data_IF_888581530834
#
_entry.id   IF_888581530834
#
_cell.length_a   1.000
_cell.length_b   1.000
_cell.length_c   1.000
_cell.angle_alpha   90.00
_cell.angle_beta   90.00
_cell.angle_gamma   90.00
#
_symmetry.space_group_name_H-M   'P 1'
#
loop_
_entity.id
_entity.type
_entity.pdbx_description
1 polymer ?
#
# COMPACT_ATOMS: atom_id res chain seq x y z
N UNK A 1 -59.11 23.37 -16.53
CA UNK A 1 -59.00 22.12 -16.75
C UNK A 1 -57.24 22.08 -17.24
N UNK A 2 -56.82 22.02 -15.61
CA UNK A 2 -55.19 21.94 -15.58
C UNK A 2 -54.91 20.18 -16.50
N UNK A 3 -54.56 20.54 -17.94
CA UNK A 3 -53.47 18.82 -18.28
C UNK A 3 -52.50 18.61 -17.42
N UNK A 4 -52.61 18.72 -16.07
CA UNK A 4 -51.46 17.97 -15.14
C UNK A 4 -50.92 16.93 -15.45
N UNK A 5 -49.41 16.62 -15.14
CA UNK A 5 -48.73 15.29 -15.19
C UNK A 5 -49.08 15.00 -13.22
N UNK A 6 -49.27 13.70 -12.98
CA UNK A 6 -48.56 12.97 -11.52
C UNK A 6 -48.67 11.92 -11.90
N UNK A 7 -48.05 11.58 -9.94
CA UNK A 7 -47.46 10.18 -10.41
C UNK A 7 -48.45 9.75 -8.53
N UNK A 8 -48.59 8.51 -8.99
CA UNK A 8 -49.18 7.77 -8.15
C UNK A 8 -47.83 6.75 -7.40
N UNK A 9 -47.63 6.77 -6.36
CA UNK A 9 -46.85 5.57 -5.35
C UNK A 9 -47.92 4.60 -4.60
N UNK A 10 -47.82 3.43 -4.70
CA UNK A 10 -49.10 2.72 -3.75
C UNK A 10 -48.66 1.58 -3.49
N UNK A 11 -48.73 0.28 -2.78
CA UNK A 11 -47.82 -0.41 -2.69
C UNK A 11 -48.24 -1.75 -3.86
N UNK A 12 -48.84 -1.68 -5.16
CA UNK A 12 -49.30 -2.06 -6.06
C UNK A 12 -47.81 -1.73 -7.48
N UNK A 13 -47.83 -0.28 -7.14
CA UNK A 13 -46.13 0.10 -7.28
C UNK A 13 -46.50 1.56 -8.02
N UNK A 14 -46.09 2.07 -8.84
CA UNK A 14 -46.02 3.34 -9.38
C UNK A 14 -46.95 3.30 -11.06
N UNK A 15 -47.23 4.54 -10.62
CA UNK A 15 -48.36 4.99 -11.89
C UNK A 15 -47.84 6.36 -12.54
N UNK A 16 -47.28 6.59 -13.63
CA UNK A 16 -47.23 7.40 -14.16
C UNK A 16 -48.48 8.04 -15.40
N UNK A 17 -48.84 9.50 -14.95
CA UNK A 17 -49.87 10.13 -15.93
C UNK A 17 -49.65 11.62 -16.16
N UNK A 18 -49.33 11.47 -17.50
CA UNK A 18 -48.72 13.02 -18.32
C UNK A 18 -49.43 13.00 -19.61
N UNK A 19 -49.15 14.18 -20.13
CA UNK A 19 -49.58 13.99 -21.85
C UNK A 19 -47.98 13.22 -22.56
N UNK A 20 -47.39 13.32 -21.81
CA UNK A 20 -46.21 12.78 -23.19
C UNK A 20 -45.31 12.41 -21.71
N UNK A 21 -44.78 10.76 -21.82
CA UNK A 21 -44.07 10.54 -20.68
C UNK A 21 -43.55 9.70 -21.24
N UNK A 22 -41.94 10.40 -21.28
CA UNK A 22 -40.46 9.95 -21.41
C UNK A 22 -39.70 8.73 -20.44
N UNK A 23 -39.49 7.98 -20.50
CA UNK A 23 -38.90 6.70 -20.09
C UNK A 23 -37.20 6.68 -20.86
N UNK A 24 -36.12 7.09 -20.30
CA UNK A 24 -35.10 6.48 -20.35
C UNK A 24 -34.91 5.02 -20.05
N UNK A 25 -35.29 4.03 -20.85
CA UNK A 25 -35.03 2.67 -20.55
C UNK A 25 -33.53 2.20 -21.11
N UNK A 26 -32.49 2.54 -20.74
CA UNK A 26 -31.31 1.94 -21.48
C UNK A 26 -30.17 1.62 -20.28
N UNK A 27 -29.82 0.29 -20.23
CA UNK A 27 -28.59 -0.15 -19.00
C UNK A 27 -29.14 -0.89 -18.00
N UNK A 28 -30.12 -2.08 -18.53
CA UNK A 28 -30.53 -3.23 -17.79
C UNK A 28 -29.07 -4.16 -17.39
N UNK A 29 -29.01 -4.16 -15.96
CA UNK A 29 -28.15 -5.01 -15.18
C UNK A 29 -27.58 -6.41 -16.36
N UNK A 30 -25.91 -6.51 -16.95
CA UNK A 30 -26.37 -7.21 -18.24
C UNK A 30 -26.44 -6.02 -19.66
N UNK A 31 -27.01 -5.34 -20.11
CA UNK A 31 -27.14 -4.88 -21.03
C UNK A 31 -26.46 -3.52 -20.97
N UNK A 32 -25.24 -3.14 -20.66
CA UNK A 32 -24.44 -2.09 -21.17
C UNK A 32 -23.16 -2.54 -22.04
N UNK A 33 -22.86 -1.52 -22.53
CA UNK A 33 -21.37 -2.02 -23.68
C UNK A 33 -20.51 -2.47 -22.83
N UNK A 34 -20.49 -2.41 -21.71
CA UNK A 34 -19.36 -2.23 -20.41
C UNK A 34 -18.71 -1.09 -20.56
N UNK A 35 -17.97 -0.72 -19.82
CA UNK A 35 -16.24 0.52 -19.89
C UNK A 35 -15.54 -0.12 -21.21
N UNK A 36 -15.33 0.58 -22.07
CA UNK A 36 -14.12 0.38 -22.53
C UNK A 36 -12.84 1.00 -22.35
N UNK A 37 -12.62 0.73 -21.01
CA UNK A 37 -11.08 1.00 -20.19
C UNK A 37 -10.12 0.42 -20.86
N UNK A 38 -9.40 1.59 -21.21
CA UNK A 38 -7.88 1.20 -21.82
C UNK A 38 -7.00 0.23 -20.39
N UNK A 39 -6.17 -0.56 -21.11
CA UNK A 39 -5.42 -1.53 -20.33
C UNK A 39 -3.92 -0.81 -20.00
N UNK A 40 -3.68 -0.70 -18.63
CA UNK A 40 -2.31 0.37 -17.97
C UNK A 40 -1.20 -0.54 -18.84
N UNK A 41 -0.52 0.67 -19.39
CA UNK A 41 0.92 0.56 -20.07
C UNK A 41 1.66 0.45 -18.99
N UNK A 42 3.22 -0.74 -19.44
CA UNK A 42 3.63 -1.39 -18.84
C UNK A 42 4.92 0.05 -18.35
N UNK A 43 5.16 -0.15 -16.91
CA UNK A 43 6.07 0.46 -16.21
C UNK A 43 7.85 0.49 -17.40
N UNK A 44 8.14 2.12 -17.45
CA UNK A 44 8.99 2.40 -17.90
C UNK A 44 10.39 1.84 -17.30
N UNK A 45 11.06 1.43 -17.96
CA UNK A 45 12.34 1.48 -17.13
C UNK A 45 13.09 2.59 -17.05
N UNK A 46 13.29 2.26 -15.14
CA UNK A 46 13.89 3.28 -14.38
C UNK A 46 15.75 3.64 -14.60
N UNK A 47 16.16 4.92 -14.72
CA UNK A 47 17.26 5.13 -15.43
C UNK A 47 18.46 4.45 -14.30
N UNK A 48 19.29 4.16 -14.43
CA UNK A 48 20.44 3.97 -13.27
C UNK A 48 20.91 5.14 -12.44
N UNK A 49 20.41 5.34 -11.39
CA UNK A 49 20.99 6.35 -10.56
C UNK A 49 22.19 6.06 -10.17
N UNK A 50 23.33 7.14 -10.39
CA UNK A 50 24.42 6.88 -9.00
C UNK A 50 24.24 6.81 -7.36
N UNK A 51 23.93 6.48 -6.94
CA UNK A 51 24.02 6.93 -5.23
C UNK A 51 25.77 6.97 -5.39
N UNK A 52 26.19 8.49 -4.44
CA UNK A 52 27.36 8.43 -4.14
C UNK A 52 27.02 8.50 -2.58
N UNK A 53 27.92 7.86 -1.91
CA UNK A 53 27.87 7.59 0.02
C UNK A 53 28.17 9.06 0.09
N UNK A 54 27.42 9.38 0.54
CA UNK A 54 27.40 11.46 1.75
C UNK A 54 27.99 10.62 3.13
N UNK A 55 29.18 11.07 3.08
CA UNK A 55 29.81 11.08 4.65
C UNK A 55 28.78 12.34 5.23
N UNK A 56 28.19 12.18 6.16
CA UNK A 56 27.66 12.55 7.47
C UNK A 56 28.45 13.74 7.60
N UNK A 57 28.48 14.76 7.52
CA UNK A 57 29.30 16.14 7.36
C UNK A 57 28.45 16.95 8.39
N UNK A 58 27.66 16.03 9.51
CA UNK A 58 26.49 17.55 10.69
C UNK A 58 27.73 17.66 11.64
N UNK A 59 27.60 19.50 11.50
CA UNK A 59 27.95 20.17 12.44
C UNK A 59 26.62 20.02 13.78
N UNK A 60 26.62 19.10 14.40
CA UNK A 60 25.58 19.11 16.10
C UNK A 60 24.98 17.76 15.88
N UNK A 61 25.06 17.64 17.61
CA UNK A 61 25.86 17.75 18.48
C UNK A 61 27.16 16.65 18.45
N UNK A 62 27.76 16.40 19.15
CA UNK A 62 29.02 15.90 19.51
C UNK A 62 28.23 14.30 20.06
N UNK A 63 27.76 13.29 18.74
CA UNK A 63 27.02 12.37 19.46
C UNK A 63 27.87 11.27 18.47
N UNK A 64 29.27 11.12 18.89
CA UNK A 64 29.76 9.49 19.11
C UNK A 64 28.87 8.85 18.93
N UNK A 65 28.59 8.19 17.69
CA UNK A 65 27.72 6.60 18.15
C UNK A 65 28.44 5.90 18.52
N UNK A 66 28.57 5.83 19.46
CA UNK A 66 28.96 5.36 20.93
C UNK A 66 29.07 3.50 20.74
N UNK A 67 29.69 2.95 19.91
CA UNK A 67 29.98 1.86 20.24
C UNK A 67 29.17 1.41 21.67
N UNK A 68 28.19 1.14 21.72
CA UNK A 68 28.03 0.87 23.16
C UNK A 68 28.43 -0.49 22.80
N UNK A 69 29.64 -0.99 23.69
CA UNK A 69 30.04 -2.58 24.05
C UNK A 69 28.49 -3.12 24.21
N UNK A 70 28.47 -4.14 23.46
CA UNK A 70 27.40 -5.01 24.34
C UNK A 70 27.43 -5.68 25.72
N UNK A 71 28.59 -5.03 26.37
CA UNK A 71 28.72 -5.42 27.75
C UNK A 71 27.46 -5.41 29.00
N UNK A 72 26.35 -5.60 28.78
CA UNK A 72 25.67 -5.50 29.82
C UNK A 72 24.40 -5.24 29.49
N UNK A 73 23.79 -5.16 28.06
CA UNK A 73 22.87 -4.95 27.59
C UNK A 73 22.44 -6.29 27.25
N UNK A 74 22.12 -7.78 27.38
CA UNK A 74 22.13 -9.04 27.20
C UNK A 74 21.91 -9.41 25.73
N UNK A 75 21.43 -10.77 25.54
CA UNK A 75 21.66 -10.75 24.46
C UNK A 75 20.19 -10.25 23.43
N UNK A 76 20.20 -9.31 22.38
CA UNK A 76 19.82 -8.61 22.25
C UNK A 76 19.21 -9.45 20.61
N UNK A 77 18.22 -8.95 20.09
CA UNK A 77 17.49 -9.47 19.06
C UNK A 77 16.77 -8.68 18.47
N UNK A 78 17.42 -8.04 16.83
CA UNK A 78 16.85 -6.83 16.05
C UNK A 78 15.65 -7.64 15.26
N UNK A 79 14.41 -7.12 15.51
CA UNK A 79 12.75 -7.91 14.81
C UNK A 79 12.95 -6.85 13.50
N UNK A 80 13.04 -7.18 12.21
CA UNK A 80 12.87 -6.61 11.32
C UNK A 80 11.31 -7.17 10.20
N UNK A 81 10.67 -6.48 10.00
CA UNK A 81 8.95 -6.57 9.26
C UNK A 81 9.65 -6.50 7.55
N UNK A 82 9.27 -7.79 7.18
CA UNK A 82 9.18 -7.78 5.96
C UNK A 82 7.73 -7.80 4.92
N UNK A 83 7.61 -6.84 4.34
CA UNK A 83 5.97 -6.71 3.78
C UNK A 83 6.46 -6.65 2.01
N UNK A 84 5.52 -7.85 1.50
CA UNK A 84 5.66 -7.90 0.10
C UNK A 84 4.13 -7.44 -0.51
N UNK A 85 3.85 -6.90 -1.58
CA UNK A 85 2.47 -5.91 -1.24
C UNK A 85 1.23 -6.88 -1.48
N UNK A 86 1.32 -8.39 -1.51
CA UNK A 86 0.22 -9.25 -1.00
C UNK A 86 0.50 -10.19 -0.43
N UNK A 87 1.39 -10.39 0.38
CA UNK A 87 1.27 -11.43 1.03
C UNK A 87 1.58 -10.86 3.04
N UNK A 88 0.85 -11.78 3.67
CA UNK A 88 1.34 -11.05 5.46
C UNK A 88 2.74 -11.22 5.58
N UNK A 89 3.22 -9.94 6.35
CA UNK A 89 4.33 -9.29 6.86
C UNK A 89 4.63 -10.65 7.33
N UNK A 90 6.16 -10.72 7.16
CA UNK A 90 7.29 -11.76 7.84
C UNK A 90 8.30 -10.78 8.54
N UNK A 91 8.05 -11.42 9.97
CA UNK A 91 8.92 -11.11 10.65
C UNK A 91 10.69 -11.88 10.75
N UNK A 92 11.54 -10.89 10.44
CA UNK A 92 12.57 -11.73 10.42
C UNK A 92 13.27 -11.57 11.64
N UNK A 93 14.30 -12.26 12.31
CA UNK A 93 14.96 -11.97 13.99
C UNK A 93 16.60 -12.18 13.16
N UNK A 94 17.31 -11.33 13.81
CA UNK A 94 18.66 -11.07 13.93
C UNK A 94 19.42 -11.10 14.90
N UNK A 95 20.21 -12.37 15.43
CA UNK A 95 21.19 -12.10 16.49
C UNK A 95 22.95 -11.39 16.02
N UNK A 96 23.35 -11.06 16.84
CA UNK A 96 24.50 -10.69 16.54
C UNK A 96 25.83 -11.66 16.89
N UNK A 97 26.43 -12.15 16.32
CA UNK A 97 27.01 -13.32 16.26
C UNK A 97 28.05 -13.56 17.22
N UNK A 98 28.12 -13.90 18.34
CA UNK A 98 29.71 -14.19 19.54
C UNK A 98 30.57 -14.52 17.98
N UNK A 99 31.71 -13.78 18.10
CA UNK A 99 33.33 -14.17 17.69
C UNK A 99 33.73 -14.77 18.66
N UNK A 100 33.75 -16.26 18.09
CA UNK A 100 34.63 -16.87 19.21
C UNK A 100 36.01 -16.95 18.29
N UNK A 101 37.02 -16.25 19.65
CA UNK A 101 38.62 -16.09 19.40
C UNK A 101 39.06 -17.25 19.68
N UNK A 102 38.62 -18.60 19.08
CA UNK A 102 40.10 -19.52 19.60
C UNK A 102 41.20 -19.35 19.44
N UNK A 103 41.95 -19.04 20.86
CA UNK A 103 43.05 -18.39 20.72
C UNK A 103 44.16 -19.65 20.24
N UNK A 104 44.52 -19.18 18.99
CA UNK A 104 45.87 -20.27 18.82
C UNK A 104 46.75 -19.85 19.46
N UNK A 105 47.12 -20.94 20.67
CA UNK A 105 48.51 -21.52 21.54
C UNK A 105 48.87 -22.19 20.71
N UNK A 106 49.95 -21.98 19.86
CA UNK A 106 51.33 -23.46 19.34
C UNK A 106 51.82 -22.73 20.91
N UNK A 107 52.23 -23.46 21.42
CA UNK A 107 54.10 -23.68 21.75
C UNK A 107 53.87 -25.38 22.73
#
# INVERSE_FOLDING_TARGET
>A
KAGGSFLKLDPSGITIVGAQVKINSGGSPGSGSGQGAAAPELPRRADGEEHARIAFSGSGPSQQAQLVEAEGLGERELLVDVTSGGQDGQQVRLRKARTSTKGEQNG
#
